data_IF_174354756724
#
_entry.id   IF_174354756724
#
_cell.length_a   1.000
_cell.length_b   1.000
_cell.length_c   1.000
_cell.angle_alpha   90.00
_cell.angle_beta   90.00
_cell.angle_gamma   90.00
#
_symmetry.space_group_name_H-M   'P 1'
#
loop_
_entity.id
_entity.type
_entity.pdbx_description
1 polymer ?
#
# COMPACT_ATOMS: atom_id res chain seq x y z
N UNK A 1 0.99 -18.27 14.05
CA UNK A 1 0.42 -16.70 13.47
C UNK A 1 -0.09 -17.14 11.86
N UNK A 2 -1.33 -17.59 11.44
CA UNK A 2 -1.66 -17.77 10.25
C UNK A 2 -1.85 -16.89 9.53
N UNK A 3 -0.90 -17.27 8.57
CA UNK A 3 -0.87 -16.23 7.09
C UNK A 3 -1.96 -16.50 6.08
N UNK A 4 -3.43 -17.04 6.86
CA UNK A 4 -4.65 -17.48 5.68
C UNK A 4 -5.54 -16.15 5.91
N UNK A 5 -4.71 -14.99 5.70
CA UNK A 5 -5.47 -13.88 5.05
C UNK A 5 -5.06 -12.93 3.73
N UNK A 6 -4.41 -13.52 3.25
CA UNK A 6 -3.71 -12.71 1.96
C UNK A 6 -4.73 -12.38 0.86
N UNK A 7 -5.07 -10.64 1.25
CA UNK A 7 -5.95 -10.69 0.20
C UNK A 7 -5.82 -10.98 -1.25
N UNK A 8 -6.47 -11.01 -1.73
CA UNK A 8 -5.92 -11.16 -3.60
C UNK A 8 -6.23 -9.99 -4.06
N UNK A 9 -4.72 -9.06 -4.44
CA UNK A 9 -5.10 -8.28 -5.09
C UNK A 9 -4.81 -8.14 -6.37
N UNK A 10 -6.64 -7.12 -6.89
CA UNK A 10 -6.48 -6.88 -8.53
C UNK A 10 -5.59 -6.22 -9.11
N UNK A 11 -5.42 -6.85 -10.44
CA UNK A 11 -4.46 -6.09 -11.16
C UNK A 11 -4.53 -4.14 -11.56
N UNK A 12 -5.92 -3.62 -10.68
CA UNK A 12 -6.53 -2.56 -11.08
C UNK A 12 -5.81 -1.84 -9.69
N UNK A 13 -6.23 -2.62 -8.56
CA UNK A 13 -5.50 -2.13 -7.09
C UNK A 13 -4.20 -2.51 -7.01
N UNK A 14 -3.41 -2.62 -7.57
CA UNK A 14 -2.02 -3.11 -7.68
C UNK A 14 -1.48 -2.26 -8.26
N UNK A 15 -2.23 -1.84 -9.35
CA UNK A 15 -1.00 -0.89 -10.25
C UNK A 15 -1.65 0.66 -9.38
N UNK A 16 -3.02 0.74 -9.08
CA UNK A 16 -3.26 1.82 -8.65
C UNK A 16 -2.09 2.24 -7.09
N UNK A 17 -2.06 1.33 -6.53
CA UNK A 17 -1.13 1.10 -5.29
C UNK A 17 0.37 1.58 -5.92
N UNK A 18 0.71 1.13 -6.90
CA UNK A 18 2.46 1.21 -7.42
C UNK A 18 2.79 2.88 -7.69
N UNK A 19 1.10 3.41 -8.22
CA UNK A 19 1.04 4.56 -8.62
C UNK A 19 1.40 5.65 -7.53
N UNK A 20 0.31 5.56 -6.65
CA UNK A 20 0.42 6.07 -5.47
C UNK A 20 1.55 6.05 -4.77
N UNK A 21 2.74 4.88 -4.41
CA UNK A 21 3.37 4.93 -3.65
C UNK A 21 4.90 5.68 -4.87
N UNK A 22 5.14 5.71 -5.89
CA UNK A 22 5.89 6.83 -6.61
C UNK A 22 5.26 8.19 -6.47
N UNK A 23 4.15 8.35 -6.70
CA UNK A 23 3.61 10.08 -6.31
C UNK A 23 4.09 10.44 -4.97
N UNK A 24 3.97 9.42 -3.83
CA UNK A 24 4.40 10.08 -2.87
C UNK A 24 6.19 10.26 -2.67
N UNK A 25 6.36 9.38 -3.51
CA UNK A 25 7.86 9.10 -2.77
C UNK A 25 8.74 10.29 -3.58
N UNK A 26 8.37 10.89 -4.99
CA UNK A 26 8.35 11.79 -5.50
C UNK A 26 7.94 13.48 -5.06
N UNK A 27 7.07 13.71 -3.97
CA UNK A 27 6.79 14.46 -3.15
C UNK A 27 7.87 14.93 -1.95
N UNK A 28 9.12 13.77 -2.26
CA UNK A 28 9.98 14.04 -0.99
C UNK A 28 9.49 13.78 0.62
N UNK A 29 8.14 13.82 0.79
CA UNK A 29 8.03 13.89 1.94
C UNK A 29 8.43 12.74 2.55
N UNK A 30 8.20 11.23 1.96
CA UNK A 30 8.46 10.21 2.08
C UNK A 30 9.70 9.74 1.85
N UNK A 31 11.01 9.56 2.40
CA UNK A 31 11.84 8.47 1.67
C UNK A 31 11.72 7.19 1.91
N UNK A 32 12.29 6.35 0.85
CA UNK A 32 12.15 5.05 0.78
C UNK A 32 12.78 4.43 1.89
N UNK A 33 13.61 4.57 2.49
CA UNK A 33 14.59 4.86 3.45
C UNK A 33 14.18 4.36 4.90
N UNK A 34 12.79 5.23 4.82
CA UNK A 34 12.11 5.43 6.26
C UNK A 34 11.34 4.27 6.31
N UNK A 35 11.78 3.02 7.25
CA UNK A 35 11.05 1.76 7.24
C UNK A 35 9.21 2.34 7.21
N UNK A 36 8.31 1.52 6.89
CA UNK A 36 7.10 1.39 7.18
C UNK A 36 6.50 2.21 8.44
N UNK A 37 6.82 3.48 8.07
CA UNK A 37 5.93 4.55 8.80
C UNK A 37 4.60 4.52 8.44
N UNK A 38 4.15 4.42 9.77
CA UNK A 38 2.23 4.18 9.94
C UNK A 38 1.85 5.11 9.30
N UNK A 39 2.07 6.48 9.83
CA UNK A 39 1.82 7.81 8.68
C UNK A 39 1.54 7.68 6.95
N UNK A 40 2.22 6.64 6.50
CA UNK A 40 3.04 6.52 5.11
C UNK A 40 1.34 5.48 4.99
N UNK A 41 1.31 4.20 5.25
CA UNK A 41 0.66 3.29 5.19
C UNK A 41 -1.04 4.11 5.35
N UNK A 42 -0.91 4.47 6.40
CA UNK A 42 -2.38 5.32 6.65
C UNK A 42 -3.16 6.32 5.38
N UNK A 43 -1.36 7.37 4.69
CA UNK A 43 -1.92 8.30 3.51
C UNK A 43 -1.62 7.50 2.71
N UNK A 44 -1.94 6.01 2.18
CA UNK A 44 -2.10 5.64 0.87
C UNK A 44 -3.35 4.82 1.52
N UNK A 45 -3.77 4.32 2.68
CA UNK A 45 -5.02 3.32 2.85
C UNK A 45 -5.98 5.08 2.33
N UNK A 46 -5.76 5.98 2.70
CA UNK A 46 -6.78 7.42 2.66
C UNK A 46 -7.15 7.57 1.15
N UNK A 47 -5.76 7.71 0.40
CA UNK A 47 -5.66 7.95 -0.94
C UNK A 47 -6.91 6.39 -1.88
N UNK A 48 -6.47 5.14 -1.46
CA UNK A 48 -6.90 4.14 -2.14
C UNK A 48 -8.31 3.98 -2.04
N UNK A 49 -8.77 4.92 -0.66
CA UNK A 49 -10.47 4.56 -0.17
C UNK A 49 -10.92 6.07 -1.06
N UNK A 50 -10.45 6.50 -1.22
CA UNK A 50 -11.43 7.44 -2.17
C UNK A 50 -11.40 6.94 -3.94
N UNK A 51 -10.24 6.31 -4.18
CA UNK A 51 -10.65 5.52 -5.71
C UNK A 51 -10.86 4.40 -5.65
N UNK A 52 -11.10 3.43 -4.66
CA UNK A 52 -11.29 2.20 -4.65
C UNK A 52 -12.09 1.80 -3.38
N UNK A 53 -13.43 2.99 -3.28
CA UNK A 53 -13.86 2.47 -1.75
C UNK A 53 -14.52 0.95 -1.81
N UNK A 54 -14.45 -0.06 -2.35
CA UNK A 54 -15.45 -1.27 -2.81
C UNK A 54 -14.18 -2.34 -2.17
N UNK A 55 -13.06 -1.49 -2.05
CA UNK A 55 -11.75 -2.60 -2.14
C UNK A 55 -11.53 -2.79 -0.65
N UNK A 56 -11.92 -1.83 0.39
CA UNK A 56 -11.72 -2.26 1.91
C UNK A 56 -10.41 -2.49 2.37
N UNK A 57 -9.21 -1.71 1.52
CA UNK A 57 -8.32 -1.61 1.83
C UNK A 57 -7.72 -1.41 2.98
N UNK A 58 -6.72 -2.06 3.95
CA UNK A 58 -6.18 -1.60 5.33
C UNK A 58 -4.91 -1.60 5.47
N UNK A 59 -4.62 -0.24 5.65
CA UNK A 59 -2.88 -0.05 5.76
C UNK A 59 -2.45 -1.41 6.24
N UNK A 60 -2.51 -2.11 7.36
CA UNK A 60 -2.74 -3.16 7.86
C UNK A 60 -3.88 -3.88 7.92
N UNK A 61 -4.00 -5.10 7.47
CA UNK A 61 -2.43 -6.03 7.05
C UNK A 61 -2.41 -5.73 5.56
N UNK A 62 -3.38 -5.26 4.70
CA UNK A 62 -3.20 -5.40 3.19
C UNK A 62 -2.33 -4.70 2.62
N UNK A 63 -2.13 -3.84 2.65
CA UNK A 63 -0.92 -2.52 2.07
C UNK A 63 0.32 -2.51 2.76
N UNK A 64 0.63 -3.36 4.23
CA UNK A 64 1.93 -3.49 4.67
C UNK A 64 2.53 -4.83 3.67
N UNK A 65 1.34 -5.70 3.63
CA UNK A 65 2.01 -7.21 3.47
C UNK A 65 2.44 -6.93 2.00
N UNK A 66 1.59 -6.38 1.12
CA UNK A 66 1.45 -6.12 -0.68
C UNK A 66 3.26 -5.11 -0.57
N UNK A 67 3.54 -4.19 0.15
CA UNK A 67 5.01 -3.82 0.18
C UNK A 67 5.52 -4.68 0.30
N UNK A 68 6.33 -5.30 1.58
CA UNK A 68 6.47 -6.65 1.41
C UNK A 68 7.08 -7.51 0.57
N UNK A 69 6.16 -8.00 -0.09
CA UNK A 69 6.29 -8.44 -1.30
C UNK A 69 6.58 -7.90 -3.00
N UNK A 70 6.09 -6.66 -2.95
CA UNK A 70 7.21 -6.24 -3.83
C UNK A 70 8.59 -5.56 -4.02
N UNK A 71 9.10 -5.51 -2.43
CA UNK A 71 10.46 -5.21 -2.14
C UNK A 71 11.45 -6.90 -2.96
N UNK A 72 10.71 -7.82 -2.89
CA UNK A 72 11.21 -8.83 -3.14
C UNK A 72 11.06 -9.42 -4.80
N UNK A 73 10.43 -8.75 -5.56
CA UNK A 73 10.27 -9.25 -6.94
C UNK A 73 11.48 -7.90 -7.58
#
# INVERSE_FOLDING_TARGET
MDLANQMKWVPKEDTTLVSYMVDLHNVGTFNADTRFKTDYLNELERMLEKVLPHAMLKAKPNIESRFRTLKRD
#
